data_IF_363051502813
#
_entry.id   IF_363051502813
#
_cell.length_a   1.000
_cell.length_b   1.000
_cell.length_c   1.000
_cell.angle_alpha   90.00
_cell.angle_beta   90.00
_cell.angle_gamma   90.00
#
_symmetry.space_group_name_H-M   'P 1'
#
loop_
_entity.id
_entity.type
_entity.pdbx_description
1 polymer ?
#
# COMPACT_ATOMS: atom_id res chain seq x y z
N UNK A 1 -15.18 36.55 -35.46
CA UNK A 1 -14.31 35.50 -35.89
C UNK A 1 -13.13 35.92 -35.43
N UNK A 2 -12.88 36.74 -34.61
CA UNK A 2 -11.31 37.05 -33.87
C UNK A 2 -11.35 36.87 -32.32
N UNK A 3 -12.36 36.03 -31.57
CA UNK A 3 -11.97 35.66 -30.49
C UNK A 3 -12.01 34.15 -30.27
N UNK A 4 -12.17 33.59 -31.21
CA UNK A 4 -12.36 32.21 -31.37
C UNK A 4 -10.91 31.16 -31.07
N UNK A 5 -9.88 31.48 -31.57
CA UNK A 5 -8.28 31.25 -31.19
C UNK A 5 -8.16 30.96 -29.62
N UNK A 6 -8.31 32.60 -28.86
CA UNK A 6 -7.93 33.03 -27.34
C UNK A 6 -9.19 32.24 -26.55
N UNK A 7 -10.36 32.07 -27.13
CA UNK A 7 -11.43 31.15 -26.39
C UNK A 7 -10.98 29.22 -26.57
N UNK A 8 -10.58 29.17 -27.53
CA UNK A 8 -10.03 27.88 -27.87
C UNK A 8 -9.43 27.50 -26.30
N UNK A 9 -8.04 28.10 -26.87
CA UNK A 9 -6.76 28.29 -26.21
C UNK A 9 -7.24 28.02 -24.34
N UNK A 10 -8.00 28.88 -24.20
CA UNK A 10 -8.39 28.78 -22.99
C UNK A 10 -8.87 27.86 -22.30
N UNK A 11 -10.01 26.98 -23.19
CA UNK A 11 -10.56 25.65 -22.71
C UNK A 11 -9.44 24.92 -23.04
N UNK A 12 -8.34 24.47 -23.48
CA UNK A 12 -7.55 23.14 -23.42
C UNK A 12 -7.17 23.84 -21.87
N UNK A 13 -6.90 24.81 -21.73
CA UNK A 13 -5.98 24.98 -20.41
C UNK A 13 -6.59 24.51 -19.22
N UNK A 14 -8.03 25.29 -19.61
CA UNK A 14 -8.92 24.59 -18.30
C UNK A 14 -9.13 22.98 -18.53
N UNK A 15 -9.10 22.23 -19.37
CA UNK A 15 -8.86 20.60 -19.44
C UNK A 15 -8.04 20.37 -18.90
N UNK A 16 -6.80 20.85 -19.06
CA UNK A 16 -5.83 20.37 -18.54
C UNK A 16 -5.82 20.25 -17.06
N UNK A 17 -5.78 21.10 -16.47
CA UNK A 17 -5.87 21.97 -15.23
C UNK A 17 -6.97 20.39 -14.12
N UNK A 18 -7.64 20.14 -15.00
CA UNK A 18 -8.95 19.33 -13.91
C UNK A 18 -8.20 17.87 -13.48
N UNK A 19 -6.90 17.61 -14.60
CA UNK A 19 -6.37 16.41 -14.14
C UNK A 19 -5.72 16.11 -13.17
N UNK A 20 -4.94 16.97 -12.59
CA UNK A 20 -3.95 17.15 -11.57
C UNK A 20 -5.11 16.71 -10.29
N UNK A 21 -5.69 16.77 -9.85
CA UNK A 21 -6.72 16.58 -8.89
C UNK A 21 -7.77 15.02 -8.64
N UNK A 22 -7.72 14.54 -9.95
CA UNK A 22 -8.08 13.15 -10.43
C UNK A 22 -7.50 11.84 -9.75
N UNK A 23 -6.10 12.50 -9.90
CA UNK A 23 -5.17 10.84 -9.44
C UNK A 23 -4.87 10.83 -8.44
N UNK A 24 -5.48 9.63 -7.88
CA UNK A 24 -4.88 8.75 -6.48
C UNK A 24 -3.90 8.11 -6.39
N UNK A 25 -2.60 7.89 -6.09
CA UNK A 25 -2.10 7.52 -5.77
C UNK A 25 -1.90 6.03 -4.65
N UNK A 26 -1.38 4.92 -4.71
CA UNK A 26 -1.53 3.59 -3.83
C UNK A 26 -0.29 3.33 -3.91
N UNK A 27 0.48 3.28 -2.40
CA UNK A 27 1.29 2.64 -2.23
C UNK A 27 0.88 0.46 -1.87
N UNK A 28 1.18 -0.22 -3.06
CA UNK A 28 1.09 -1.77 -2.95
C UNK A 28 2.09 -2.59 -2.31
N UNK A 29 1.68 -3.03 -1.19
CA UNK A 29 2.29 -3.80 -0.54
C UNK A 29 1.93 -5.47 -1.42
N UNK A 30 3.02 -6.04 -1.59
CA UNK A 30 2.75 -7.22 -2.32
C UNK A 30 3.66 -8.56 -1.54
N UNK A 31 3.04 -9.59 -1.14
CA UNK A 31 3.18 -10.48 -0.52
C UNK A 31 3.21 -11.90 -1.18
N UNK A 32 4.71 -12.47 -1.63
CA UNK A 32 4.65 -13.69 -2.25
C UNK A 32 4.75 -14.99 -1.00
N UNK A 33 3.40 -16.11 -0.74
CA UNK A 33 3.12 -16.89 -0.36
C UNK A 33 3.73 -18.31 -0.71
N UNK A 34 4.33 -18.95 -0.20
CA UNK A 34 4.98 -20.14 -0.99
C UNK A 34 3.68 -21.38 -0.11
N UNK A 35 3.19 -21.94 -1.26
CA UNK A 35 2.09 -22.41 -0.77
C UNK A 35 1.97 -23.91 -0.05
N UNK A 36 3.45 -24.34 0.64
CA UNK A 36 3.31 -25.02 1.26
C UNK A 36 3.41 -24.22 3.12
N UNK A 37 3.57 -23.23 3.07
CA UNK A 37 3.19 -22.29 4.34
C UNK A 37 2.14 -21.07 4.22
N UNK A 38 0.81 -21.52 3.15
CA UNK A 38 -0.48 -20.80 3.13
C UNK A 38 -1.24 -20.99 4.16
N UNK A 39 -1.65 -21.47 5.32
CA UNK A 39 -2.20 -21.85 5.97
C UNK A 39 -1.47 -21.28 7.37
N UNK A 40 0.00 -21.13 7.80
CA UNK A 40 0.72 -20.27 8.49
C UNK A 40 0.60 -18.93 8.55
N UNK A 41 0.46 -18.50 7.32
CA UNK A 41 0.31 -17.11 6.44
C UNK A 41 -1.17 -16.92 6.74
N UNK A 42 -2.05 -17.50 6.75
CA UNK A 42 -3.68 -17.05 6.88
C UNK A 42 -3.88 -16.72 8.06
N UNK A 43 -3.83 -17.75 8.87
CA UNK A 43 -3.88 -18.06 10.09
C UNK A 43 -3.21 -16.92 11.63
N UNK A 44 -2.06 -16.18 10.73
CA UNK A 44 -1.13 -14.98 11.39
C UNK A 44 -1.63 -13.84 10.80
N UNK A 45 -2.16 -13.30 9.11
CA UNK A 45 -2.85 -12.61 8.89
C UNK A 45 -4.21 -12.24 9.83
N UNK A 46 -4.96 -12.90 10.22
CA UNK A 46 -6.62 -13.25 10.84
C UNK A 46 -5.91 -12.54 12.18
N UNK A 47 -4.93 -13.18 12.94
CA UNK A 47 -4.70 -12.71 14.32
C UNK A 47 -3.82 -11.05 13.76
N UNK A 48 -3.37 -11.10 12.87
CA UNK A 48 -2.95 -9.58 12.47
C UNK A 48 -4.24 -8.24 12.46
N UNK A 49 -5.24 -8.93 11.52
CA UNK A 49 -6.52 -8.36 11.89
C UNK A 49 -7.39 -8.18 12.68
N UNK A 50 -7.51 -9.19 13.85
CA UNK A 50 -8.09 -9.01 15.32
C UNK A 50 -7.19 -7.95 15.53
N UNK A 51 -5.93 -7.81 16.08
CA UNK A 51 -4.88 -7.35 16.43
C UNK A 51 -5.11 -5.47 16.29
N UNK A 52 -5.11 -5.54 14.70
CA UNK A 52 -5.77 -3.94 14.05
C UNK A 52 -7.09 -3.56 14.63
N UNK A 53 -7.57 -4.57 14.34
CA UNK A 53 -9.48 -3.79 15.16
C UNK A 53 -9.10 -3.69 16.27
N UNK A 54 -8.34 -4.29 17.36
CA UNK A 54 -8.65 -3.31 18.88
C UNK A 54 -7.48 -2.37 18.90
N UNK A 55 -6.87 -2.31 18.21
CA UNK A 55 -5.28 -0.89 18.19
C UNK A 55 -5.89 0.14 17.29
N UNK A 56 -6.91 0.18 16.88
CA UNK A 56 -7.09 0.99 15.34
C UNK A 56 -6.16 1.96 14.50
N UNK A 57 -5.10 1.08 14.15
CA UNK A 57 -4.25 1.83 13.63
C UNK A 57 -4.87 3.07 12.89
N UNK A 58 -4.36 4.00 12.79
CA UNK A 58 -4.52 5.60 11.95
C UNK A 58 -4.09 5.34 10.66
N UNK A 59 -4.54 4.53 9.71
CA UNK A 59 -4.31 4.01 8.23
C UNK A 59 -5.47 2.80 7.84
N UNK A 60 -5.87 3.07 6.73
CA UNK A 60 -6.76 2.36 6.11
C UNK A 60 -6.14 1.80 4.72
N UNK A 61 -6.30 0.43 4.58
CA UNK A 61 -6.00 -0.42 2.87
C UNK A 61 -7.11 -1.50 3.40
N UNK A 62 -6.49 -1.84 1.64
CA UNK A 62 -7.46 -2.50 0.89
C UNK A 62 -6.84 -4.35 0.88
N UNK A 63 -7.03 -5.18 1.24
CA UNK A 63 -6.26 -6.25 1.74
C UNK A 63 -6.52 -7.14 0.11
N UNK A 64 -6.53 -7.55 -1.03
CA UNK A 64 -6.90 -8.52 -1.95
C UNK A 64 -5.77 -9.17 -2.12
N UNK A 65 -6.50 -10.78 -2.66
CA UNK A 65 -5.66 -12.00 -2.99
C UNK A 65 -5.83 -13.09 -4.11
N UNK A 66 -4.95 -13.14 -4.98
CA UNK A 66 -4.62 -14.13 -5.82
C UNK A 66 -4.87 -15.45 -6.15
N UNK A 67 -5.08 -16.15 -6.96
CA UNK A 67 -4.92 -17.66 -7.33
C UNK A 67 -3.82 -18.42 -6.93
N UNK A 68 -2.82 -17.24 -6.94
CA UNK A 68 -1.28 -17.60 -7.03
C UNK A 68 -0.58 -17.29 -5.74
N UNK A 69 -1.46 -17.23 -5.09
CA UNK A 69 -1.05 -17.12 -3.47
C UNK A 69 -0.31 -16.06 -3.32
N UNK A 70 -0.83 -14.54 -3.91
CA UNK A 70 0.07 -13.13 -3.81
C UNK A 70 -1.11 -12.86 -2.94
N UNK A 71 -0.67 -12.09 -2.19
CA UNK A 71 -1.52 -11.14 -1.39
C UNK A 71 -1.20 -9.46 -1.21
N UNK A 72 -2.04 -8.74 -1.33
CA UNK A 72 -1.77 -7.29 -2.13
C UNK A 72 -2.36 -6.49 -0.61
N UNK A 73 -1.87 -5.95 -0.23
CA UNK A 73 -2.29 -4.67 0.26
C UNK A 73 -2.07 -3.45 0.05
N UNK A 74 -3.40 -2.62 -0.18
CA UNK A 74 -3.28 -0.89 -1.27
C UNK A 74 -3.33 -0.23 -0.03
N UNK A 75 -2.53 0.39 -0.07
CA UNK A 75 -2.93 1.97 1.05
C UNK A 75 -2.79 3.39 0.13
N UNK A 76 -3.94 3.87 0.12
CA UNK A 76 -3.89 5.20 -0.37
C UNK A 76 -2.92 6.01 0.08
N UNK A 77 -1.93 6.78 -0.50
CA UNK A 77 -0.96 7.77 -0.56
C UNK A 77 -1.32 9.21 -0.97
N UNK A 78 -1.23 10.29 -0.28
CA UNK A 78 -1.54 11.65 -0.55
C UNK A 78 -0.24 12.37 -1.71
N UNK A 79 0.99 11.26 -0.96
CA UNK A 79 1.86 11.93 -1.96
C UNK A 79 3.37 11.15 -1.52
N UNK A 80 4.33 11.17 -2.25
CA UNK A 80 5.38 10.16 -1.84
C UNK A 80 5.91 10.95 -0.19
N UNK A 81 6.16 11.90 0.02
CA UNK A 81 6.60 12.22 1.30
C UNK A 81 6.30 11.46 2.49
N UNK A 82 4.89 10.93 2.28
CA UNK A 82 4.22 9.61 3.25
C UNK A 82 5.09 8.42 3.35
N UNK A 83 6.02 7.91 2.45
CA UNK A 83 6.69 7.07 2.41
C UNK A 83 8.01 7.20 2.83
N UNK A 84 8.81 8.23 3.35
CA UNK A 84 9.76 9.04 3.88
C UNK A 84 9.30 8.91 5.37
N UNK A 85 7.64 9.51 5.82
CA UNK A 85 7.01 8.99 7.43
C UNK A 85 7.36 7.40 7.77
N UNK A 86 7.62 7.28 8.79
CA UNK A 86 8.54 5.92 9.36
C UNK A 86 7.04 4.82 9.76
N UNK A 87 6.65 4.64 8.82
CA UNK A 87 5.35 3.60 8.63
C UNK A 87 5.54 2.46 9.17
N UNK A 88 7.17 1.98 9.25
CA UNK A 88 7.28 1.12 9.90
C UNK A 88 7.24 1.15 11.41
N UNK A 89 8.07 2.42 12.05
CA UNK A 89 7.24 2.59 13.39
C UNK A 89 5.95 2.09 14.19
N UNK A 90 5.38 2.66 12.86
CA UNK A 90 3.55 2.49 13.47
C UNK A 90 3.20 0.64 12.94
N UNK A 91 4.00 -0.04 11.90
CA UNK A 91 4.05 -1.57 11.60
C UNK A 91 4.31 -2.03 12.64
N UNK A 92 5.78 -1.67 13.55
CA UNK A 92 6.71 -2.21 14.52
C UNK A 92 6.08 -2.54 15.08
N UNK A 93 5.24 -1.83 15.95
CA UNK A 93 4.42 -2.20 17.07
C UNK A 93 3.37 -3.27 16.69
N UNK A 94 2.59 -3.43 15.95
CA UNK A 94 1.86 -4.38 15.16
C UNK A 94 2.36 -6.11 14.88
N UNK A 95 3.55 -5.71 14.32
CA UNK A 95 4.97 -6.97 13.80
C UNK A 95 5.60 -7.28 14.95
N UNK A 96 5.76 -6.77 16.02
CA UNK A 96 5.89 -7.42 16.90
C UNK A 96 5.36 -8.06 17.48
N UNK A 97 4.27 -8.44 17.68
CA UNK A 97 2.94 -8.49 18.61
C UNK A 97 2.46 -10.36 17.73
N UNK A 98 2.56 -10.50 16.13
CA UNK A 98 2.22 -11.67 16.04
C UNK A 98 2.98 -11.74 14.37
N UNK A 99 3.27 -10.67 13.74
CA UNK A 99 3.93 -11.45 12.14
C UNK A 99 5.12 -11.61 11.94
N UNK A 100 6.31 -10.66 12.95
CA UNK A 100 7.90 -10.92 12.66
C UNK A 100 8.41 -12.23 12.51
N UNK A 101 7.84 -12.68 13.16
CA UNK A 101 8.64 -14.20 13.31
C UNK A 101 8.58 -15.30 12.22
N UNK A 102 7.04 -15.51 11.52
CA UNK A 102 6.60 -15.66 10.49
C UNK A 102 6.90 -15.16 9.34
N UNK A 103 7.16 -14.22 9.05
CA UNK A 103 7.42 -13.61 7.57
C UNK A 103 8.85 -13.82 7.20
N UNK A 104 9.75 -13.76 8.16
CA UNK A 104 11.55 -14.01 8.28
C UNK A 104 11.76 -15.55 7.85
N UNK A 105 10.79 -16.52 8.13
CA UNK A 105 11.01 -18.32 7.76
C UNK A 105 10.04 -18.20 6.66
N UNK A 106 9.22 -17.55 6.21
CA UNK A 106 8.51 -17.73 5.06
C UNK A 106 8.94 -16.97 3.55
N UNK A 107 9.65 -15.90 3.45
CA UNK A 107 9.87 -15.19 2.73
C UNK A 107 11.58 -15.41 2.58
N UNK A 108 12.00 -16.34 1.44
CA UNK A 108 13.39 -16.26 1.74
C UNK A 108 14.07 -15.12 0.88
N UNK A 109 13.67 -13.79 0.97
CA UNK A 109 13.90 -12.29 0.53
C UNK A 109 15.09 -11.73 1.45
N UNK A 110 16.39 -12.34 1.65
CA UNK A 110 17.71 -11.31 1.78
C UNK A 110 16.76 -9.71 0.69
N UNK A 111 15.84 -9.35 1.23
CA UNK A 111 15.78 -7.92 0.92
C UNK A 111 16.59 -7.40 2.02
N UNK A 112 18.02 -6.69 1.57
CA UNK A 112 18.49 -5.85 2.62
C UNK A 112 17.59 -5.14 2.78
N UNK A 113 17.79 -4.49 4.71
CA UNK A 113 17.11 -3.82 5.47
C UNK A 113 17.09 -2.24 5.14
N UNK A 114 17.38 -2.11 3.77
CA UNK A 114 17.67 -0.80 3.43
C UNK A 114 17.50 -0.50 1.91
N UNK A 115 16.50 -1.56 1.32
CA UNK A 115 15.83 -0.97 -0.07
C UNK A 115 14.32 -1.02 -0.14
N UNK A 116 13.09 -0.08 0.97
CA UNK A 116 12.44 -0.02 0.82
C UNK A 116 12.92 1.76 0.88
N UNK A 117 12.92 2.63 -0.44
CA UNK A 117 13.00 3.57 -0.27
C UNK A 117 12.36 4.18 -1.87
#
# INVERSE_FOLDING_TARGET
MKHIKPILAFIVIVCFSVQVYAQQAYLVHQDNVKPSKLMQYEKIAKEFHEAALEHQPNTTWVTASSNDFKYFYITPIKNMAELDENQWQQWQTLWEINLGQCLKSLINATIPMGLIL
#
